data_IF_037778561747
#
_entry.id   IF_037778561747
#
_cell.length_a   1.000
_cell.length_b   1.000
_cell.length_c   1.000
_cell.angle_alpha   90.00
_cell.angle_beta   90.00
_cell.angle_gamma   90.00
#
_symmetry.space_group_name_H-M   'P 1'
#
loop_
_entity.id
_entity.type
_entity.pdbx_description
1 polymer ?
#
# COMPACT_ATOMS: atom_id res chain seq x y z
N UNK A 1 3.14 18.75 -15.21
CA UNK A 1 1.80 19.34 -14.63
C UNK A 1 2.30 19.75 -13.66
N UNK A 2 2.40 20.89 -12.83
CA UNK A 2 2.26 21.15 -11.51
C UNK A 2 1.34 21.01 -11.31
N UNK A 3 0.55 20.92 -10.22
CA UNK A 3 -0.94 21.03 -9.86
C UNK A 3 -1.58 22.54 -9.35
N UNK A 4 -2.99 23.12 -9.63
CA UNK A 4 -3.24 24.20 -9.53
C UNK A 4 -3.14 24.86 -8.27
N UNK A 5 -2.51 24.27 -6.97
CA UNK A 5 -3.11 24.32 -5.96
C UNK A 5 -1.43 24.21 -5.57
N UNK A 6 -0.45 24.31 -5.71
CA UNK A 6 0.95 24.15 -5.28
C UNK A 6 1.84 24.80 -5.66
N UNK A 7 2.05 26.34 -4.74
CA UNK A 7 2.74 27.38 -4.86
C UNK A 7 3.91 27.33 -4.42
N UNK A 8 5.33 26.97 -5.21
CA UNK A 8 6.61 27.44 -5.18
C UNK A 8 7.15 28.48 -4.75
N UNK A 9 7.31 28.54 -3.73
CA UNK A 9 7.70 29.79 -2.83
C UNK A 9 9.42 29.22 -2.64
N UNK A 10 10.64 30.35 -3.29
CA UNK A 10 12.20 30.30 -3.08
C UNK A 10 12.73 29.04 -4.13
N UNK A 11 12.29 28.28 -4.61
CA UNK A 11 12.27 27.44 -5.45
C UNK A 11 13.29 28.47 -6.78
N UNK A 12 14.45 27.84 -7.11
CA UNK A 12 15.54 28.22 -8.25
C UNK A 12 14.87 27.26 -9.22
N UNK A 13 14.25 27.66 -10.17
CA UNK A 13 14.96 26.91 -11.31
C UNK A 13 16.01 26.64 -11.80
N UNK A 14 16.69 25.89 -11.53
CA UNK A 14 18.25 25.61 -12.51
C UNK A 14 17.63 25.45 -14.06
N UNK A 15 18.79 26.10 -14.70
CA UNK A 15 18.98 26.12 -16.32
C UNK A 15 18.66 24.98 -16.74
N UNK A 16 17.84 24.97 -17.51
CA UNK A 16 17.19 23.74 -18.54
C UNK A 16 18.29 22.67 -18.56
N UNK A 17 18.39 21.40 -18.34
CA UNK A 17 19.49 20.74 -18.64
C UNK A 17 19.24 19.61 -19.53
N UNK A 18 19.21 19.75 -21.34
CA UNK A 18 18.63 19.35 -22.77
C UNK A 18 18.74 17.49 -22.19
N UNK A 19 20.28 17.30 -21.51
CA UNK A 19 20.46 16.03 -21.52
C UNK A 19 19.42 15.11 -20.75
N UNK A 20 18.96 15.88 -19.81
CA UNK A 20 18.19 15.16 -18.25
C UNK A 20 16.85 15.22 -19.39
N UNK A 21 16.30 16.14 -19.79
CA UNK A 21 14.98 16.42 -20.36
C UNK A 21 15.12 15.41 -21.25
N UNK A 22 15.82 15.05 -22.31
CA UNK A 22 16.05 14.26 -23.40
C UNK A 22 16.44 12.58 -22.78
N UNK A 23 16.92 12.44 -21.65
CA UNK A 23 16.51 11.37 -20.85
C UNK A 23 15.36 11.02 -20.63
N UNK A 24 14.85 11.67 -19.84
CA UNK A 24 13.01 11.70 -19.48
C UNK A 24 12.43 11.37 -20.41
N UNK A 25 12.56 12.18 -22.00
CA UNK A 25 11.23 11.84 -22.82
C UNK A 25 11.66 10.58 -23.54
N UNK A 26 13.16 10.10 -23.46
CA UNK A 26 12.86 8.57 -23.99
C UNK A 26 12.24 8.03 -23.07
N UNK A 27 12.51 7.55 -21.73
CA UNK A 27 12.11 6.87 -20.54
C UNK A 27 10.95 7.20 -20.67
N UNK A 28 9.61 7.89 -20.87
CA UNK A 28 8.86 8.22 -20.97
C UNK A 28 8.09 7.69 -22.39
N UNK A 29 8.89 7.03 -23.35
CA UNK A 29 8.91 6.71 -24.98
C UNK A 29 8.70 4.85 -24.71
N UNK A 30 9.25 4.42 -23.29
CA UNK A 30 9.65 3.00 -22.87
C UNK A 30 8.49 2.59 -23.10
N UNK A 31 8.38 1.08 -23.26
CA UNK A 31 6.92 0.33 -23.14
C UNK A 31 7.39 -0.31 -21.78
N UNK A 32 6.96 0.01 -20.35
CA UNK A 32 7.59 -0.27 -19.41
C UNK A 32 6.42 -0.17 -18.56
N UNK A 33 6.08 -1.39 -18.12
CA UNK A 33 4.57 -1.69 -17.02
C UNK A 33 4.43 -0.61 -15.78
N UNK A 34 5.89 -0.29 -15.77
CA UNK A 34 6.05 0.01 -14.28
C UNK A 34 5.20 1.98 -14.52
N UNK A 35 5.66 2.19 -15.80
CA UNK A 35 5.25 3.26 -16.30
C UNK A 35 4.21 3.64 -16.28
N UNK A 36 3.42 2.19 -17.06
CA UNK A 36 1.80 1.80 -17.64
C UNK A 36 1.10 2.39 -16.18
N UNK A 37 1.51 1.70 -14.54
CA UNK A 37 0.90 1.87 -13.84
C UNK A 37 0.59 3.87 -13.56
N UNK A 38 1.37 4.28 -14.02
CA UNK A 38 1.08 5.93 -13.61
C UNK A 38 -0.23 6.29 -14.78
N UNK A 39 -0.66 5.48 -15.77
CA UNK A 39 -1.36 5.84 -16.73
C UNK A 39 -2.89 6.19 -16.32
N UNK A 40 -3.79 7.23 -17.06
CA UNK A 40 -5.29 7.34 -16.37
C UNK A 40 -5.65 5.91 -16.91
N UNK A 41 -5.30 4.79 -17.71
CA UNK A 41 -5.91 3.38 -18.02
C UNK A 41 -5.33 2.66 -17.02
N UNK A 42 -4.95 2.65 -15.89
CA UNK A 42 -4.10 1.40 -15.78
C UNK A 42 -5.24 1.29 -14.49
N UNK A 43 -5.40 -0.13 -14.58
CA UNK A 43 -6.73 -0.90 -13.72
C UNK A 43 -6.34 -1.44 -12.24
N UNK A 44 -6.84 -0.85 -11.07
CA UNK A 44 -6.17 -1.96 -9.97
C UNK A 44 -6.54 -3.21 -10.27
N UNK A 45 -6.19 -3.86 -9.46
CA UNK A 45 -6.41 -6.05 -9.35
C UNK A 45 -7.64 -6.07 -8.42
N UNK A 46 -8.07 -4.97 -7.54
CA UNK A 46 -9.08 -5.21 -6.70
C UNK A 46 -10.33 -4.88 -7.31
N UNK A 47 -11.43 -4.93 -6.94
CA UNK A 47 -12.81 -4.85 -7.49
C UNK A 47 -13.13 -3.86 -6.00
N UNK A 48 -13.54 -2.96 -6.04
CA UNK A 48 -14.30 -2.13 -5.51
C UNK A 48 -15.46 -2.42 -4.76
N UNK A 49 -16.07 -2.78 -5.29
CA UNK A 49 -16.97 -3.66 -4.63
C UNK A 49 -16.81 -4.77 -3.52
N UNK A 50 -15.63 -5.61 -3.83
CA UNK A 50 -14.92 -6.31 -2.76
C UNK A 50 -14.48 -5.45 -1.36
N UNK A 51 -14.30 -4.56 -1.75
CA UNK A 51 -13.78 -3.31 -0.49
C UNK A 51 -14.83 -2.65 -0.05
N UNK A 52 -15.80 -2.50 -1.02
CA UNK A 52 -17.03 -1.53 0.10
C UNK A 52 -17.90 -2.41 1.20
N UNK A 53 -17.67 -3.85 1.44
CA UNK A 53 -18.02 -4.58 2.33
C UNK A 53 -17.34 -4.16 3.74
N UNK A 54 -16.36 -3.53 3.59
CA UNK A 54 -15.16 -2.94 4.72
C UNK A 54 -15.80 -1.87 5.45
N UNK A 55 -16.54 -0.88 4.59
CA UNK A 55 -16.37 0.53 4.97
C UNK A 55 -17.36 1.05 6.50
N UNK A 56 -17.95 -0.15 6.96
CA UNK A 56 -18.27 0.29 8.36
C UNK A 56 -17.18 0.07 9.16
N UNK A 57 -16.28 -0.28 9.20
CA UNK A 57 -14.64 -0.45 9.93
C UNK A 57 -14.75 1.12 10.24
N UNK A 58 -14.54 1.26 11.60
CA UNK A 58 -13.69 2.49 12.33
C UNK A 58 -12.86 2.19 12.49
N UNK A 59 -12.20 0.95 12.93
CA UNK A 59 -10.24 0.91 12.81
C UNK A 59 -9.72 -0.05 12.06
N UNK A 60 -8.65 0.43 12.00
CA UNK A 60 -7.93 -0.31 11.02
C UNK A 60 -6.36 -0.64 12.12
N UNK A 61 -5.90 -1.69 11.50
CA UNK A 61 -4.44 -2.10 11.55
C UNK A 61 -3.51 -2.35 10.64
N UNK A 62 -2.86 -1.54 9.96
CA UNK A 62 -1.63 -1.72 8.49
C UNK A 62 -0.92 -2.39 9.39
N UNK A 63 -0.09 -3.63 8.37
CA UNK A 63 1.03 -4.47 9.05
C UNK A 63 1.68 -4.58 7.97
N UNK A 64 2.90 -4.51 7.95
CA UNK A 64 3.93 -4.08 6.53
C UNK A 64 4.69 -3.33 6.78
N UNK A 65 5.85 -3.98 6.03
CA UNK A 65 7.25 -3.18 6.27
C UNK A 65 7.87 -2.36 5.10
N UNK A 66 8.50 -1.26 5.54
CA UNK A 66 9.28 -0.53 4.29
C UNK A 66 8.07 0.11 3.38
N UNK A 67 8.32 -0.80 1.81
CA UNK A 67 7.71 0.26 1.07
C UNK A 67 5.80 0.20 0.57
N UNK A 68 5.83 -0.95 1.77
CA UNK A 68 4.76 -1.76 1.72
C UNK A 68 3.61 -1.32 3.03
N UNK A 69 4.04 -0.27 3.94
CA UNK A 69 3.80 0.43 5.05
C UNK A 69 3.71 2.12 4.62
N UNK A 70 5.18 2.79 4.40
CA UNK A 70 5.10 4.02 4.46
C UNK A 70 4.52 4.90 3.41
N UNK A 71 4.00 4.52 2.52
CA UNK A 71 3.13 5.16 1.63
C UNK A 71 1.73 5.49 2.01
N UNK A 72 1.29 4.28 2.59
CA UNK A 72 -0.05 4.26 3.26
C UNK A 72 0.14 5.39 4.90
N UNK A 73 0.88 5.06 5.38
CA UNK A 73 1.48 6.63 6.78
C UNK A 73 1.36 7.83 5.99
N UNK A 74 2.47 7.96 4.87
CA UNK A 74 2.30 9.32 4.47
C UNK A 74 0.92 9.80 3.98
N UNK A 75 0.05 9.11 2.94
CA UNK A 75 -1.15 9.28 2.93
C UNK A 75 -2.26 9.61 4.33
N UNK A 76 -2.24 8.95 5.12
CA UNK A 76 -2.80 9.09 6.52
C UNK A 76 -2.38 10.20 6.92
N UNK A 77 -1.30 10.45 7.16
CA UNK A 77 -0.42 11.61 7.66
C UNK A 77 -0.98 12.89 7.07
N UNK A 78 -0.87 12.99 5.77
CA UNK A 78 -1.26 13.96 4.64
C UNK A 78 -3.07 14.48 5.27
N UNK A 79 -3.18 13.08 4.63
CA UNK A 79 -4.85 13.46 4.86
C UNK A 79 -5.81 13.43 6.36
N UNK A 80 -4.91 13.40 7.51
CA UNK A 80 -5.48 13.05 9.04
C UNK A 80 -6.22 13.89 9.41
N UNK A 81 -6.79 15.21 8.92
CA UNK A 81 -7.57 16.08 9.14
C UNK A 81 -9.25 15.95 8.15
N UNK A 82 -8.90 14.88 7.06
CA UNK A 82 -9.98 14.63 6.59
C UNK A 82 -10.54 12.77 6.53
N UNK A 83 -9.58 12.36 7.25
CA UNK A 83 -10.06 11.13 7.38
C UNK A 83 -10.65 10.51 9.01
N UNK A 84 -11.75 10.30 9.16
CA UNK A 84 -12.12 10.24 10.26
C UNK A 84 -12.12 8.67 10.62
N UNK A 85 -11.36 7.99 10.25
CA UNK A 85 -11.29 6.80 10.80
C UNK A 85 -9.68 6.55 11.17
N UNK A 86 -9.41 5.25 12.16
CA UNK A 86 -8.01 5.62 12.93
C UNK A 86 -7.65 4.21 12.52
N UNK A 87 -6.17 4.36 12.13
CA UNK A 87 -5.36 3.61 11.68
C UNK A 87 -3.92 3.52 12.79
N UNK A 88 -3.73 2.25 12.76
CA UNK A 88 -2.42 1.93 13.78
C UNK A 88 -1.76 1.19 12.25
N UNK A 89 -0.53 1.78 12.27
CA UNK A 89 0.69 1.00 11.55
C UNK A 89 1.81 0.09 12.51
N UNK A 90 1.71 -0.86 12.10
CA UNK A 90 2.56 -2.09 12.33
C UNK A 90 3.61 -2.52 11.69
N UNK A 91 4.84 -1.95 11.74
CA UNK A 91 5.77 -1.80 10.97
C UNK A 91 7.65 -2.28 11.76
N UNK A 92 7.16 -2.75 12.99
CA UNK A 92 8.43 -3.41 13.60
C UNK A 92 7.84 -4.01 14.83
N UNK A 93 8.88 -5.18 15.36
CA UNK A 93 8.49 -5.74 16.84
C UNK A 93 8.17 -5.30 18.10
N UNK A 94 7.55 -4.60 17.84
CA UNK A 94 6.56 -4.18 19.50
C UNK A 94 5.94 -5.04 20.39
N UNK A 95 5.85 -4.96 21.49
CA UNK A 95 5.21 -5.79 22.30
C UNK A 95 3.87 -4.96 22.11
N UNK A 96 2.89 -5.90 21.68
CA UNK A 96 1.62 -5.05 21.66
C UNK A 96 0.40 -5.90 22.29
N UNK A 97 -0.30 -4.73 22.32
CA UNK A 97 -1.86 -5.77 22.99
C UNK A 97 -2.48 -5.67 21.94
N UNK A 98 -3.13 -6.83 22.00
CA UNK A 98 -4.41 -7.40 20.90
C UNK A 98 -5.68 -6.18 21.07
N UNK A 99 -6.08 -5.56 20.34
CA UNK A 99 -6.89 -4.79 20.44
C UNK A 99 -8.33 -5.44 20.36
N UNK A 100 -9.14 -5.98 21.02
CA UNK A 100 -10.02 -6.68 21.12
C UNK A 100 -11.64 -5.42 20.35
N UNK A 101 -11.58 -4.23 20.04
CA UNK A 101 -12.68 -3.73 19.12
C UNK A 101 -12.86 -4.11 17.72
N UNK A 102 -13.74 -4.16 17.34
CA UNK A 102 -13.97 -4.42 15.75
C UNK A 102 -12.94 -3.86 14.99
N UNK A 103 -12.05 -4.45 14.52
CA UNK A 103 -10.88 -4.18 14.20
C UNK A 103 -11.33 -4.42 12.33
N UNK A 104 -10.45 -4.16 11.35
CA UNK A 104 -10.20 -4.84 10.32
C UNK A 104 -8.38 -4.81 10.15
N UNK A 105 -8.33 -5.85 9.70
CA UNK A 105 -6.44 -6.14 9.55
C UNK A 105 -6.51 -5.94 8.09
N UNK A 106 -4.94 -5.14 7.99
CA UNK A 106 -4.66 -4.80 6.99
C UNK A 106 -3.03 -5.43 6.25
N UNK A 107 -2.87 -6.30 6.00
CA UNK A 107 -1.62 -7.26 6.15
C UNK A 107 -1.00 -7.06 4.48
N UNK A 108 0.00 -6.22 4.21
CA UNK A 108 0.59 -5.70 3.05
C UNK A 108 2.11 -6.44 3.15
N UNK A 109 2.86 -7.24 2.11
CA UNK A 109 3.46 -7.96 1.99
C UNK A 109 3.95 -8.24 0.33
N UNK A 110 4.57 -7.61 -0.38
CA UNK A 110 4.47 -7.98 -2.02
C UNK A 110 5.11 -9.60 -1.37
N UNK A 111 6.36 -10.24 -1.27
CA UNK A 111 6.89 -11.29 -1.30
C UNK A 111 5.80 -12.52 -0.49
N UNK A 112 5.29 -11.73 0.32
CA UNK A 112 4.12 -12.74 1.80
C UNK A 112 5.11 -13.40 2.13
N UNK A 113 6.25 -13.04 2.23
CA UNK A 113 7.56 -13.80 3.23
C UNK A 113 8.58 -12.47 3.94
N UNK A 114 7.58 -11.64 4.22
CA UNK A 114 8.69 -10.43 5.07
C UNK A 114 8.89 -10.85 6.67
N UNK A 115 9.81 -11.07 7.06
CA UNK A 115 9.33 -11.34 8.50
C UNK A 115 9.01 -10.66 10.23
N UNK A 116 9.48 -9.47 9.75
CA UNK A 116 8.51 -8.41 10.78
C UNK A 116 6.99 -8.53 10.48
N UNK A 117 6.69 -8.71 8.89
CA UNK A 117 5.16 -8.95 8.91
C UNK A 117 4.52 -10.20 8.79
N UNK A 118 5.50 -11.44 8.96
CA UNK A 118 4.70 -12.58 9.07
C UNK A 118 4.42 -12.93 10.84
N UNK A 119 5.95 -12.17 11.79
CA UNK A 119 6.08 -12.04 13.14
C UNK A 119 4.41 -11.49 13.55
N UNK A 120 4.51 -10.54 13.44
CA UNK A 120 3.09 -9.53 13.57
C UNK A 120 1.76 -9.96 13.32
N UNK A 121 1.75 -10.45 11.87
CA UNK A 121 0.91 -11.21 11.54
C UNK A 121 0.13 -12.59 12.44
N UNK A 122 1.36 -13.38 13.02
CA UNK A 122 1.17 -14.24 13.97
C UNK A 122 0.42 -14.11 15.44
N UNK A 123 0.80 -12.81 15.43
CA UNK A 123 0.56 -12.47 16.90
C UNK A 123 -0.77 -11.54 16.96
N UNK A 124 -1.01 -10.84 16.29
CA UNK A 124 -2.00 -9.88 16.14
C UNK A 124 -3.26 -10.56 15.54
N UNK A 125 -3.39 -11.50 14.43
CA UNK A 125 -4.42 -11.80 13.66
C UNK A 125 -5.34 -13.22 14.77
N UNK A 126 -6.51 -12.97 14.29
CA UNK A 126 -7.70 -13.60 14.59
C UNK A 126 -8.56 -14.35 13.70
N UNK A 127 -8.84 -15.42 13.53
CA UNK A 127 -10.14 -15.75 12.78
C UNK A 127 -11.23 -14.92 13.10
N UNK A 128 -11.92 -14.58 13.85
CA UNK A 128 -12.73 -14.02 14.40
C UNK A 128 -12.76 -12.39 13.62
N UNK A 129 -11.03 -11.90 13.55
CA UNK A 129 -11.19 -10.43 13.04
C UNK A 129 -11.33 -10.37 12.00
N UNK A 130 -11.95 -9.29 11.01
CA UNK A 130 -11.96 -9.06 9.51
C UNK A 130 -10.87 -8.76 8.86
N UNK A 131 -9.75 -9.67 7.87
CA UNK A 131 -8.81 -9.94 7.79
C UNK A 131 -8.59 -9.62 5.99
N UNK A 132 -7.47 -8.38 5.47
CA UNK A 132 -7.32 -8.71 3.88
C UNK A 132 -5.87 -8.08 3.62
N UNK A 133 -5.43 -9.28 3.05
CA UNK A 133 -4.34 -9.11 2.72
C UNK A 133 -3.81 -9.31 1.11
N UNK A 134 -2.53 -8.00 0.83
CA UNK A 134 -1.99 -7.72 -0.11
C UNK A 134 -0.70 -8.16 -0.54
N UNK A 135 -0.51 -9.32 -1.54
CA UNK A 135 0.59 -9.91 -1.56
C UNK A 135 0.44 -10.31 -3.10
N UNK A 136 1.24 -10.74 -4.04
CA UNK A 136 1.74 -11.46 -4.98
C UNK A 136 0.54 -12.63 -5.39
N UNK A 137 0.19 -13.00 -6.20
CA UNK A 137 -0.37 -13.98 -7.07
C UNK A 137 0.57 -15.23 -6.85
N UNK A 138 1.50 -15.69 -5.76
CA UNK A 138 2.36 -16.74 -5.79
C UNK A 138 2.06 -17.45 -4.06
N UNK A 139 2.31 -18.33 -3.72
CA UNK A 139 2.38 -19.34 -2.96
C UNK A 139 3.24 -18.87 -1.84
N UNK A 140 3.18 -18.31 -0.77
CA UNK A 140 3.92 -17.48 0.01
C UNK A 140 3.10 -18.07 1.47
N UNK A 141 4.08 -17.65 1.95
CA UNK A 141 3.53 -18.14 4.62
C UNK A 141 2.24 -17.04 4.51
N UNK A 142 2.04 -15.56 3.79
CA UNK A 142 1.26 -14.84 4.21
C UNK A 142 0.08 -15.42 3.33
N UNK A 143 0.14 -15.72 1.92
CA UNK A 143 -0.96 -16.47 1.08
C UNK A 143 -1.95 -17.43 1.86
N UNK A 144 -1.10 -18.26 2.41
CA UNK A 144 -1.36 -19.66 2.64
C UNK A 144 -2.13 -19.45 4.32
N UNK A 145 -1.71 -18.48 5.05
CA UNK A 145 -2.22 -17.62 6.33
C UNK A 145 -3.19 -17.49 5.88
N UNK A 146 -3.73 -16.67 4.74
CA UNK A 146 -4.73 -15.77 4.37
C UNK A 146 -6.42 -16.92 4.38
N UNK A 147 -5.54 -17.85 3.51
CA UNK A 147 -6.49 -18.74 2.71
C UNK A 147 -7.14 -19.54 4.09
N UNK A 148 -6.50 -19.81 5.15
CA UNK A 148 -6.15 -20.90 6.42
C UNK A 148 -7.47 -19.78 7.25
N UNK A 149 -7.18 -18.48 7.13
CA UNK A 149 -8.11 -17.43 8.42
C UNK A 149 -9.10 -16.89 7.05
N UNK A 150 -9.54 -17.73 5.43
CA UNK A 150 -10.19 -17.47 4.70
C UNK A 150 -10.32 -15.86 4.58
N UNK A 151 -9.32 -15.09 4.70
CA UNK A 151 -9.48 -13.68 4.45
C UNK A 151 -9.40 -13.04 2.80
N UNK A 152 -9.96 -11.93 2.58
CA UNK A 152 -9.90 -11.41 1.37
C UNK A 152 -8.08 -11.54 0.77
N UNK A 153 -8.29 -11.88 -0.20
CA UNK A 153 -7.01 -11.80 -1.10
C UNK A 153 -6.72 -10.19 -2.07
N UNK A 154 -6.26 -9.30 -2.02
CA UNK A 154 -5.89 -8.59 -3.01
C UNK A 154 -4.38 -8.89 -3.92
N UNK A 155 -4.54 -9.41 -4.89
CA UNK A 155 -3.19 -9.47 -5.75
C UNK A 155 -2.58 -8.17 -5.92
N UNK A 156 -1.07 -8.17 -5.21
CA UNK A 156 -0.39 -7.09 -6.01
C UNK A 156 0.53 -7.65 -7.21
N UNK A 157 0.80 -6.18 -7.67
CA UNK A 157 1.57 -6.56 -9.53
C UNK A 157 2.40 -7.27 -8.64
N UNK A 158 3.29 -7.88 -9.58
CA UNK A 158 4.46 -8.50 -9.53
C UNK A 158 5.84 -7.57 -10.44
N UNK A 159 5.31 -6.82 -10.81
CA UNK A 159 6.28 -5.85 -11.48
C UNK A 159 6.29 -4.54 -10.81
N UNK A 160 5.30 -4.35 -9.69
CA UNK A 160 5.31 -3.12 -9.05
C UNK A 160 6.37 -3.09 -7.44
N UNK A 161 7.55 -2.75 -7.27
CA UNK A 161 8.83 -2.90 -6.71
C UNK A 161 7.88 -2.04 -5.82
N UNK A 162 8.07 -2.62 -4.22
CA UNK A 162 7.81 -1.74 -3.02
C UNK A 162 7.36 -0.67 -2.69
N UNK A 163 9.23 0.00 -2.98
CA UNK A 163 9.22 1.82 -3.50
C UNK A 163 8.20 2.37 -4.00
N UNK A 164 7.62 1.94 -4.91
CA UNK A 164 6.51 2.57 -6.01
C UNK A 164 5.04 2.09 -5.75
N UNK A 165 4.96 1.25 -4.87
CA UNK A 165 3.74 0.75 -4.74
C UNK A 165 3.39 1.52 -3.96
N UNK A 166 3.59 2.93 -3.61
CA UNK A 166 2.32 4.01 -2.91
C UNK A 166 1.24 4.22 -4.08
N UNK A 167 1.03 3.95 -5.11
CA UNK A 167 0.08 4.62 -5.80
C UNK A 167 -0.28 3.13 -6.68
N UNK A 168 -0.44 2.37 -6.27
CA UNK A 168 -1.13 0.62 -6.48
C UNK A 168 -2.07 0.13 -5.46
N UNK A 169 -2.10 -0.51 -5.72
CA UNK A 169 -3.27 -1.53 -4.19
C UNK A 169 -2.51 -1.40 -2.95
N UNK A 170 -1.54 -1.12 -3.01
CA UNK A 170 -0.45 -0.76 -1.22
C UNK A 170 -1.30 0.13 -0.64
N UNK A 171 -1.21 1.84 -1.68
CA UNK A 171 -1.46 2.64 -1.25
C UNK A 171 -2.89 3.66 -1.55
N UNK A 172 -3.83 2.67 -2.38
CA UNK A 172 -5.12 2.85 -2.67
C UNK A 172 -6.19 2.10 -2.34
#
# INVERSE_FOLDING_TARGET
>A
MLTNNINFKNFKSYAKNQKVENQLKNLLKEKNQILDSFKNSYKDSFIQKKVTKFKNFSNFTVIGMGGSILGSKAIYSFLRKKIKKNFIFKDSFEIIKKNRKKNLNLIISKSGGTLETIANSNILLDKRQSNIFITENKISYLSTLAKKLKAEIINHNNYIGGRYSVLSEVGM
#
